data_IF_133117660907
#
_entry.id   IF_133117660907
#
_cell.length_a   1.000
_cell.length_b   1.000
_cell.length_c   1.000
_cell.angle_alpha   90.00
_cell.angle_beta   90.00
_cell.angle_gamma   90.00
#
_symmetry.space_group_name_H-M   'P 1'
#
loop_
_entity.id
_entity.type
_entity.pdbx_description
1 polymer ?
#
# COMPACT_ATOMS: atom_id res chain seq x y z
N UNK A 1 8.06 19.97 3.74
CA UNK A 1 8.12 19.37 5.06
C UNK A 1 7.62 17.90 4.82
N UNK A 2 8.67 17.39 4.96
CA UNK A 2 8.53 15.41 4.68
C UNK A 2 7.89 14.75 5.77
N UNK A 3 7.04 14.63 5.13
CA UNK A 3 6.22 13.57 5.67
C UNK A 3 6.77 11.92 5.31
N UNK A 4 8.07 11.69 6.66
CA UNK A 4 8.57 10.68 6.52
C UNK A 4 7.83 9.51 6.41
N UNK A 5 7.12 8.94 5.53
CA UNK A 5 6.47 7.59 5.24
C UNK A 5 7.34 6.42 6.16
N UNK A 6 6.78 5.74 6.72
CA UNK A 6 7.68 4.79 7.89
C UNK A 6 8.34 3.82 7.11
N UNK A 7 9.83 3.90 6.97
CA UNK A 7 10.27 2.78 6.39
C UNK A 7 9.91 0.84 6.94
N UNK A 8 9.61 0.57 5.41
CA UNK A 8 8.94 -0.96 6.64
C UNK A 8 9.95 -2.11 6.12
N UNK A 9 11.16 -1.74 6.22
CA UNK A 9 12.36 -3.06 5.87
C UNK A 9 12.84 -3.46 7.11
N UNK A 10 12.73 -2.73 8.56
CA UNK A 10 13.00 -3.11 9.75
C UNK A 10 12.04 -4.05 10.65
N UNK A 11 10.77 -4.36 10.14
CA UNK A 11 9.59 -4.27 10.64
C UNK A 11 9.30 -5.80 10.28
N UNK A 12 9.69 -5.79 8.92
CA UNK A 12 9.16 -7.13 8.40
C UNK A 12 8.86 -8.52 9.06
N UNK A 13 10.88 -8.58 9.68
CA UNK A 13 11.09 -9.76 10.02
C UNK A 13 10.42 -10.46 11.65
N UNK A 14 10.30 -9.45 12.44
CA UNK A 14 9.30 -9.73 12.90
C UNK A 14 7.88 -10.31 13.22
N UNK A 15 7.36 -9.92 11.90
CA UNK A 15 5.82 -9.75 11.64
C UNK A 15 5.21 -11.18 10.88
N UNK A 16 6.09 -11.88 10.27
CA UNK A 16 6.67 -13.21 9.55
C UNK A 16 6.32 -14.56 10.45
N UNK A 17 6.79 -14.43 11.90
CA UNK A 17 7.07 -15.35 13.04
C UNK A 17 5.36 -15.45 13.36
N UNK A 18 4.84 -14.26 13.80
CA UNK A 18 3.30 -14.20 14.37
C UNK A 18 2.36 -15.14 13.51
N UNK A 19 2.64 -14.85 12.16
CA UNK A 19 1.82 -15.89 11.14
C UNK A 19 1.67 -17.04 11.53
N UNK A 20 2.53 -17.48 12.36
CA UNK A 20 2.60 -18.82 12.58
C UNK A 20 1.69 -19.14 14.05
N UNK A 21 1.48 -18.58 14.75
CA UNK A 21 0.80 -18.42 16.09
C UNK A 21 -0.79 -18.21 15.74
N UNK A 22 -1.59 -19.05 15.29
CA UNK A 22 -3.22 -19.45 15.55
C UNK A 22 -3.64 -18.66 15.42
N UNK A 23 -3.87 -17.13 15.23
CA UNK A 23 -5.04 -16.54 14.36
C UNK A 23 -4.84 -16.28 13.28
N UNK A 24 -6.11 -15.90 12.30
CA UNK A 24 -6.46 -15.73 10.80
C UNK A 24 -5.60 -14.49 11.10
N UNK A 25 -5.04 -14.54 9.94
CA UNK A 25 -4.03 -13.25 9.13
C UNK A 25 -5.01 -12.10 8.59
N UNK A 26 -5.95 -12.06 8.91
CA UNK A 26 -6.36 -10.81 8.63
C UNK A 26 -6.99 -10.29 9.68
N UNK A 27 -7.11 -10.97 11.56
CA UNK A 27 -6.99 -10.52 12.46
C UNK A 27 -6.20 -9.86 12.97
N UNK A 28 -4.36 -10.22 12.04
CA UNK A 28 -3.36 -9.59 12.09
C UNK A 28 -3.45 -8.24 11.41
N UNK A 29 -3.85 -8.51 10.21
CA UNK A 29 -4.09 -7.49 9.39
C UNK A 29 -4.43 -5.97 10.27
N UNK A 30 -5.81 -6.52 10.78
CA UNK A 30 -6.76 -5.68 10.92
C UNK A 30 -6.22 -4.56 12.52
N UNK A 31 -5.14 -5.57 13.47
CA UNK A 31 -4.23 -5.49 14.88
C UNK A 31 -3.21 -4.08 14.03
N UNK A 32 -2.64 -4.75 12.48
CA UNK A 32 -1.41 -3.43 12.28
C UNK A 32 -2.56 -1.96 11.62
N UNK A 33 -3.69 -2.64 11.40
CA UNK A 33 -4.22 -1.06 10.91
C UNK A 33 -4.40 -0.45 12.30
N UNK A 34 -5.20 -0.75 13.09
CA UNK A 34 -4.77 -0.18 14.41
C UNK A 34 -3.97 0.80 14.89
N UNK A 35 -2.59 -0.06 14.65
CA UNK A 35 -1.73 0.95 15.02
C UNK A 35 -1.15 2.28 13.68
N UNK A 36 -1.47 1.97 13.05
CA UNK A 36 -1.48 2.68 11.52
C UNK A 36 -2.18 3.61 11.66
N UNK A 37 -3.50 3.96 11.76
CA UNK A 37 -4.50 4.65 12.27
C UNK A 37 -4.08 5.75 13.28
N UNK A 38 -3.36 5.06 14.38
CA UNK A 38 -3.27 6.42 15.50
C UNK A 38 -2.15 7.31 14.80
N UNK A 39 -1.02 7.05 13.86
CA UNK A 39 -0.12 8.37 13.86
C UNK A 39 -0.89 8.60 11.94
N UNK A 40 -1.49 7.71 11.65
CA UNK A 40 -2.16 8.31 10.17
C UNK A 40 -2.68 9.90 10.15
N UNK A 41 -2.03 10.93 9.42
CA UNK A 41 -2.51 11.95 9.60
C UNK A 41 -3.76 12.28 8.20
N UNK A 42 -4.69 12.62 7.90
CA UNK A 42 -5.06 12.94 6.28
C UNK A 42 -4.53 14.54 6.38
N UNK A 43 -3.86 14.59 5.61
CA UNK A 43 -3.29 15.93 4.65
C UNK A 43 -3.94 16.64 4.52
N UNK A 44 -5.36 16.63 4.06
CA UNK A 44 -5.87 17.58 3.52
C UNK A 44 -5.75 17.33 1.85
N UNK A 45 -5.60 15.89 1.90
CA UNK A 45 -5.68 15.76 0.43
C UNK A 45 -6.66 15.53 -0.85
N UNK A 46 -7.16 16.25 -1.56
CA UNK A 46 -8.23 15.77 -2.36
C UNK A 46 -7.94 14.04 -2.88
N UNK A 47 -8.83 14.05 -3.44
CA UNK A 47 -8.96 12.72 -3.85
C UNK A 47 -8.41 12.52 -5.73
N UNK A 48 -8.35 13.94 -6.28
CA UNK A 48 -7.14 14.12 -7.33
C UNK A 48 -5.72 13.45 -7.16
N UNK A 49 -4.93 12.94 -8.01
CA UNK A 49 -3.57 12.44 -7.49
C UNK A 49 -2.54 13.65 -7.57
N UNK A 50 -1.69 13.95 -6.76
CA UNK A 50 -1.05 15.03 -6.73
C UNK A 50 0.02 14.84 -8.21
N UNK A 51 -0.09 14.00 -8.79
CA UNK A 51 1.29 13.91 -10.51
C UNK A 51 0.75 13.71 -11.11
N UNK A 52 -1.18 13.80 -11.51
CA UNK A 52 -2.38 13.26 -12.10
C UNK A 52 -1.73 12.34 -13.13
N UNK A 53 -1.30 11.27 -11.93
CA UNK A 53 -1.08 9.71 -13.27
C UNK A 53 -1.90 8.52 -12.72
N UNK A 54 -2.46 7.69 -13.25
CA UNK A 54 -2.81 6.34 -12.72
C UNK A 54 -1.68 5.15 -13.06
N UNK A 55 -1.61 4.32 -12.16
CA UNK A 55 -0.72 3.34 -12.54
C UNK A 55 -1.13 1.82 -12.87
N UNK A 56 -1.44 1.55 -13.57
CA UNK A 56 -2.05 -0.47 -14.18
C UNK A 56 -0.60 -0.87 -13.81
N UNK A 57 -0.90 -1.98 -12.82
CA UNK A 57 0.03 -3.23 -12.38
C UNK A 57 -0.01 -4.40 -11.94
N UNK A 58 0.19 -5.74 -12.03
CA UNK A 58 0.60 -6.91 -11.51
C UNK A 58 0.24 -6.60 -10.34
N UNK A 59 -0.64 -7.69 -9.51
CA UNK A 59 -1.80 -8.11 -7.96
C UNK A 59 -0.05 -8.79 -7.04
N UNK A 60 0.79 -9.13 -7.92
CA UNK A 60 2.12 -10.34 -7.39
C UNK A 60 2.45 -9.10 -6.64
N UNK A 61 2.82 -10.18 -5.29
CA UNK A 61 3.34 -9.60 -4.00
C UNK A 61 4.88 -9.41 -3.62
N UNK A 62 5.44 -9.70 -4.44
CA UNK A 62 6.92 -9.05 -5.07
C UNK A 62 6.86 -8.14 -5.56
N UNK A 63 5.92 -7.08 -6.00
CA UNK A 63 5.97 -5.74 -6.06
C UNK A 63 5.60 -4.63 -5.22
N UNK A 64 6.87 -4.39 -4.79
CA UNK A 64 6.41 -2.75 -3.72
C UNK A 64 6.52 -1.76 -5.13
N UNK A 65 5.23 -1.24 -5.65
CA UNK A 65 5.32 -0.52 -6.13
C UNK A 65 5.49 1.02 -6.01
N UNK A 66 5.18 1.26 -4.99
CA UNK A 66 5.76 2.57 -4.71
C UNK A 66 7.24 3.27 -4.36
N UNK A 67 7.74 1.88 -3.78
CA UNK A 67 9.30 2.11 -3.58
C UNK A 67 9.81 2.21 -4.63
N UNK A 68 9.18 1.31 -6.02
CA UNK A 68 10.12 0.96 -7.18
C UNK A 68 9.39 2.00 -7.99
N UNK A 69 8.53 3.09 -7.93
CA UNK A 69 8.61 4.53 -8.90
C UNK A 69 8.39 5.31 -7.49
N UNK A 70 9.08 5.14 -6.95
CA UNK A 70 9.33 6.59 -5.76
C UNK A 70 8.34 7.64 -5.46
N UNK A 71 6.97 7.03 -5.25
CA UNK A 71 5.89 7.28 -4.79
C UNK A 71 5.73 7.74 -3.82
N UNK A 72 4.72 8.77 -2.96
CA UNK A 72 4.62 9.27 -1.99
C UNK A 72 2.99 9.57 -1.84
N UNK A 73 2.66 8.98 -0.17
CA UNK A 73 1.16 9.39 -0.33
C UNK A 73 0.12 9.99 -1.01
N UNK A 74 -0.63 9.74 -2.02
CA UNK A 74 -1.29 10.86 -3.17
C UNK A 74 -1.25 10.99 -4.51
N UNK A 75 0.36 11.09 -4.71
CA UNK A 75 1.13 10.65 -5.82
C UNK A 75 0.06 10.37 -7.03
N UNK A 76 -0.43 9.13 -7.03
CA UNK A 76 -0.65 8.65 -7.97
C UNK A 76 -2.59 7.92 -7.83
N UNK A 77 -3.21 7.39 -8.55
CA UNK A 77 -4.14 6.50 -8.80
C UNK A 77 -3.94 4.99 -8.91
N UNK A 78 -3.45 3.85 -8.14
CA UNK A 78 -3.08 2.30 -8.39
C UNK A 78 -3.80 1.89 -8.62
N UNK A 79 -4.00 0.82 -9.79
CA UNK A 79 -4.89 -0.18 -10.57
C UNK A 79 -4.40 -1.48 -10.47
N UNK A 80 -4.49 -2.59 -10.02
CA UNK A 80 -3.58 -3.87 -9.66
C UNK A 80 -4.64 -4.97 -10.17
N UNK A 81 -4.56 -6.02 -10.85
CA UNK A 81 -4.60 -6.85 -11.06
C UNK A 81 -3.81 -8.13 -11.38
N UNK A 82 -4.29 -9.71 -11.63
CA UNK A 82 -3.59 -10.55 -12.17
C UNK A 82 -2.64 -10.23 -13.19
N UNK A 83 -1.07 -10.03 -13.70
CA UNK A 83 -1.02 -9.85 -14.66
C UNK A 83 -1.07 -8.47 -15.64
N UNK A 84 -1.65 -7.24 -14.40
CA UNK A 84 -1.33 -6.04 -15.16
C UNK A 84 -2.51 -5.71 -16.16
N UNK A 85 -2.95 -6.77 -16.29
CA UNK A 85 -3.64 -6.89 -18.01
C UNK A 85 -5.00 -5.35 -18.22
N UNK A 86 -4.81 -4.73 -19.36
CA UNK A 86 -5.57 -3.92 -19.04
C UNK A 86 -6.87 -4.66 -19.56
N UNK A 87 -7.59 -4.53 -19.02
CA UNK A 87 -9.40 -5.22 -19.31
C UNK A 87 -10.69 -4.18 -18.70
N UNK A 88 -11.62 -4.46 -19.33
CA UNK A 88 -12.65 -3.51 -19.47
C UNK A 88 -12.91 -2.81 -17.65
N UNK A 89 -12.27 -3.43 -16.77
CA UNK A 89 -12.39 -3.25 -15.66
C UNK A 89 -10.92 -1.94 -15.34
N UNK A 90 -9.97 -2.10 -15.80
CA UNK A 90 -9.27 -1.20 -15.88
C UNK A 90 -9.53 -0.05 -16.81
N UNK A 91 -10.03 0.27 -17.99
CA UNK A 91 -10.90 1.23 -18.48
C UNK A 91 -11.63 2.12 -17.67
N UNK A 92 -12.81 1.47 -16.91
CA UNK A 92 -14.12 2.09 -16.69
C UNK A 92 -13.88 3.04 -15.58
#
# INVERSE_FOLDING_TARGET
MSTSAHSPAESATSTAAAVREGGQVTDRLLALNSEYAKDFRDPGMDARPVLQVAVVACMDARLDLHAALGLELGDCHTIRNAGGVVTEDVIR
#
